data_IF_064991074780
#
_entry.id   IF_064991074780
#
_cell.length_a   1.000
_cell.length_b   1.000
_cell.length_c   1.000
_cell.angle_alpha   90.00
_cell.angle_beta   90.00
_cell.angle_gamma   90.00
#
_symmetry.space_group_name_H-M   'P 1'
#
loop_
_entity.id
_entity.type
_entity.pdbx_description
1 polymer ?
#
# COMPACT_ATOMS: atom_id res chain seq x y z
N UNK A 1 -1.38 -15.18 21.78
CA UNK A 1 -0.43 -14.21 21.51
C UNK A 1 0.75 -15.03 20.94
N UNK A 2 1.64 -14.45 19.86
CA UNK A 2 2.64 -14.68 20.22
C UNK A 2 4.20 -13.76 20.14
N UNK A 3 4.85 -14.03 20.54
CA UNK A 3 5.77 -13.43 20.96
C UNK A 3 7.30 -13.79 20.31
N UNK A 4 7.86 -12.21 19.56
CA UNK A 4 8.91 -11.48 18.71
C UNK A 4 9.62 -11.32 19.51
N UNK A 5 10.91 -11.85 19.44
CA UNK A 5 12.32 -10.94 20.08
C UNK A 5 12.48 -10.64 18.88
N UNK A 6 13.06 -9.50 18.73
CA UNK A 6 13.80 -8.21 17.71
C UNK A 6 14.94 -8.03 18.08
N UNK A 7 15.78 -8.01 17.78
CA UNK A 7 17.36 -6.95 17.36
C UNK A 7 17.15 -5.85 16.90
N UNK A 8 17.17 -4.47 17.65
CA UNK A 8 16.75 -3.27 16.73
C UNK A 8 18.34 -2.75 17.05
N UNK A 9 18.52 -1.32 16.37
CA UNK A 9 19.93 -0.44 16.39
C UNK A 9 19.46 0.48 15.27
N UNK A 10 20.59 1.65 16.14
CA UNK A 10 20.07 2.66 14.92
C UNK A 10 19.16 3.38 14.77
N UNK A 11 18.95 3.84 13.78
CA UNK A 11 17.54 4.28 13.34
C UNK A 11 16.53 3.69 13.75
N UNK A 12 16.39 2.51 13.92
CA UNK A 12 15.06 1.67 14.40
C UNK A 12 15.01 2.05 15.91
N UNK A 13 15.89 2.02 16.24
CA UNK A 13 16.19 2.86 18.36
C UNK A 13 15.68 4.00 18.63
N UNK A 14 15.66 4.59 17.70
CA UNK A 14 15.28 6.20 18.03
C UNK A 14 13.93 5.82 17.41
N UNK A 15 13.54 5.41 16.34
CA UNK A 15 12.55 5.44 16.15
C UNK A 15 11.24 4.97 17.37
N UNK A 16 11.84 3.93 17.44
CA UNK A 16 10.90 3.45 19.26
C UNK A 16 11.10 4.55 20.21
N UNK A 17 12.40 4.88 20.34
CA UNK A 17 11.91 6.10 21.16
C UNK A 17 11.57 7.19 21.05
N UNK A 18 11.34 7.57 20.25
CA UNK A 18 10.24 8.77 19.93
C UNK A 18 9.03 8.22 19.74
N UNK A 19 8.33 7.10 19.30
CA UNK A 19 7.12 6.19 19.44
C UNK A 19 7.01 5.88 20.88
N UNK A 20 7.25 5.82 21.60
CA UNK A 20 7.31 5.93 22.70
C UNK A 20 7.85 6.82 24.12
N UNK A 21 8.21 8.03 23.69
CA UNK A 21 7.64 9.19 24.22
C UNK A 21 7.22 9.94 24.90
N UNK A 22 5.56 9.78 24.40
CA UNK A 22 4.52 9.66 24.98
C UNK A 22 4.04 8.81 26.23
N UNK A 23 4.44 7.80 26.61
CA UNK A 23 4.57 6.74 27.67
C UNK A 23 3.81 5.52 27.27
N UNK A 24 3.47 5.43 25.95
CA UNK A 24 3.33 4.35 24.98
C UNK A 24 4.07 2.84 25.31
N UNK A 25 3.38 2.25 25.27
CA UNK A 25 4.11 0.98 25.74
C UNK A 25 4.89 0.06 24.61
N UNK A 26 6.31 -0.06 24.67
CA UNK A 26 6.66 -0.81 23.68
C UNK A 26 6.19 -1.65 22.60
N UNK A 27 5.38 -2.52 23.31
CA UNK A 27 4.38 -3.49 22.62
C UNK A 27 3.21 -2.49 21.90
N UNK A 28 2.63 -1.98 22.48
CA UNK A 28 1.98 -1.31 21.27
C UNK A 28 2.13 -0.13 20.66
N UNK A 29 3.68 0.36 20.86
CA UNK A 29 3.78 1.13 19.85
C UNK A 29 4.27 0.56 18.64
N UNK A 30 5.17 -0.49 18.78
CA UNK A 30 5.70 -2.08 17.56
C UNK A 30 3.89 -2.50 17.19
N UNK A 31 3.05 -2.76 18.03
CA UNK A 31 2.11 -3.32 17.16
C UNK A 31 1.20 -2.00 16.57
N UNK A 32 0.98 -0.88 16.82
CA UNK A 32 0.60 0.10 15.41
C UNK A 32 1.54 0.68 14.31
N UNK A 33 3.01 -0.02 14.74
CA UNK A 33 3.91 0.57 13.60
C UNK A 33 4.12 -0.45 12.27
N UNK A 34 3.43 -1.86 12.66
CA UNK A 34 3.36 -3.14 12.11
C UNK A 34 2.00 -3.01 11.39
N UNK A 35 1.26 -2.16 12.25
CA UNK A 35 -0.37 -2.20 11.19
C UNK A 35 -0.23 -1.17 10.29
N UNK A 36 0.24 0.24 10.79
CA UNK A 36 0.88 0.87 9.27
C UNK A 36 1.93 0.93 8.48
N UNK A 37 2.97 0.14 8.73
CA UNK A 37 3.66 -0.59 7.94
C UNK A 37 2.72 -1.22 6.52
N UNK A 38 1.89 -2.39 7.02
CA UNK A 38 1.09 -3.04 6.20
C UNK A 38 0.26 -1.87 5.25
N UNK A 39 -0.17 -1.05 6.14
CA UNK A 39 -1.30 0.24 5.21
C UNK A 39 -0.48 0.98 4.14
N UNK A 40 0.18 1.11 4.99
CA UNK A 40 1.71 2.12 3.30
C UNK A 40 1.97 1.15 2.52
N UNK A 41 2.44 0.04 2.69
CA UNK A 41 2.95 -0.81 1.92
C UNK A 41 1.38 -1.31 0.71
N UNK A 42 0.09 -1.63 0.99
CA UNK A 42 -0.71 -1.26 0.23
C UNK A 42 -1.00 -0.43 -0.28
N UNK A 43 -1.01 1.01 -0.19
CA UNK A 43 -1.06 2.02 -0.58
C UNK A 43 -0.16 2.04 -1.80
N UNK A 44 1.38 1.40 -1.87
CA UNK A 44 2.03 1.75 -2.65
C UNK A 44 1.60 0.47 -3.86
N UNK A 45 1.30 -0.63 -3.34
CA UNK A 45 1.40 -1.72 -4.09
C UNK A 45 -0.26 -0.95 -5.05
N UNK A 46 -1.24 -0.47 -4.80
CA UNK A 46 -2.05 -0.04 -5.17
C UNK A 46 -1.87 0.60 -6.20
N UNK A 47 -0.47 1.61 -6.21
CA UNK A 47 0.08 2.57 -7.11
C UNK A 47 0.90 2.08 -8.14
N UNK A 48 1.88 1.15 -7.74
CA UNK A 48 2.79 0.26 -8.44
C UNK A 48 1.68 -0.62 -9.89
N UNK A 49 0.34 -1.12 -9.10
CA UNK A 49 -0.49 -2.13 -9.90
C UNK A 49 -1.28 -1.24 -10.99
N UNK A 50 -1.76 0.42 -10.35
CA UNK A 50 -2.01 0.92 -11.27
C UNK A 50 -1.31 1.47 -12.23
N UNK A 51 0.13 1.67 -11.96
CA UNK A 51 0.96 1.95 -12.99
C UNK A 51 1.05 0.72 -14.50
N UNK A 52 1.19 -0.52 -13.61
CA UNK A 52 0.85 -2.00 -14.33
C UNK A 52 -0.18 -2.49 -15.16
N UNK A 53 -1.29 -1.81 -14.78
CA UNK A 53 -2.80 -1.73 -15.20
C UNK A 53 -2.36 -0.44 -16.97
N UNK A 54 -1.70 0.89 -16.53
CA UNK A 54 -2.16 1.65 -17.38
C UNK A 54 -0.65 0.76 -18.76
N UNK A 55 0.34 0.39 -18.24
CA UNK A 55 1.56 -0.28 -18.81
C UNK A 55 0.69 -1.30 -20.56
N UNK A 56 -0.28 -2.33 -20.11
CA UNK A 56 -0.16 -2.95 -20.44
C UNK A 56 -1.02 -2.19 -21.81
N UNK A 57 -0.71 -2.54 -23.62
CA UNK A 57 -1.18 -1.99 -24.13
C UNK A 57 -2.83 -2.74 -25.14
N UNK A 58 -2.83 -4.54 -24.56
CA UNK A 58 -3.51 -4.66 -24.59
C UNK A 58 -4.75 -4.58 -24.00
N UNK A 59 -4.62 -3.62 -22.90
CA UNK A 59 -6.04 -2.91 -21.85
C UNK A 59 -6.31 -1.97 -22.80
N UNK A 60 -5.21 -0.93 -23.56
CA UNK A 60 -5.82 0.10 -24.19
C UNK A 60 -6.52 -0.26 -25.30
N UNK A 61 -6.13 -1.46 -26.06
CA UNK A 61 -7.10 -1.61 -27.06
C UNK A 61 -8.58 -1.95 -27.02
N UNK A 62 -8.82 -3.18 -25.42
CA UNK A 62 -10.03 -3.70 -24.96
C UNK A 62 -10.89 -2.05 -24.45
N UNK A 63 -10.17 -0.80 -24.32
CA UNK A 63 -10.66 0.01 -23.61
C UNK A 63 -11.39 0.99 -25.16
N UNK A 64 -10.21 1.18 -25.96
CA UNK A 64 -10.90 1.61 -27.45
C UNK A 64 -11.98 0.93 -27.72
N UNK A 65 -12.21 -0.27 -27.77
CA UNK A 65 -12.77 -1.48 -28.63
C UNK A 65 -14.09 -1.02 -27.99
N UNK A 66 -14.30 -1.47 -26.79
CA UNK A 66 -15.15 -0.69 -25.77
C UNK A 66 -15.89 1.11 -25.71
N UNK A 67 -15.11 1.68 -26.42
CA UNK A 67 -15.65 3.30 -26.43
C UNK A 67 -15.94 3.23 -27.97
N UNK A 68 -15.61 2.64 -29.22
CA UNK A 68 -16.41 2.14 -30.15
C UNK A 68 -17.37 1.85 -30.25
N UNK A 69 -17.87 0.52 -29.64
CA UNK A 69 -19.02 0.13 -29.78
C UNK A 69 -20.25 0.71 -28.75
N UNK A 70 -19.62 1.69 -27.67
CA UNK A 70 -20.88 2.33 -27.15
C UNK A 70 -20.87 3.44 -28.15
N UNK A 71 -20.08 3.77 -28.44
CA UNK A 71 -20.67 4.93 -29.82
C UNK A 71 -21.50 4.38 -30.83
N UNK A 72 -21.83 3.42 -31.03
CA UNK A 72 -22.42 2.92 -32.07
C UNK A 72 -23.71 2.56 -31.58
N UNK A 73 -23.87 2.39 -30.38
CA UNK A 73 -25.08 2.29 -29.77
C UNK A 73 -25.61 3.74 -29.48
N UNK A 74 -25.22 4.28 -29.47
CA UNK A 74 -25.79 5.90 -28.93
C UNK A 74 -26.15 6.58 -30.35
N UNK A 75 -26.12 5.91 -31.83
CA UNK A 75 -26.69 6.25 -33.07
C UNK A 75 -27.71 5.31 -33.75
N UNK A 76 -28.39 4.57 -32.95
CA UNK A 76 -29.30 4.02 -32.95
C UNK A 76 -31.12 4.09 -33.02
#
# INVERSE_FOLDING_TARGET
MGVVNVRISGEAEQALAELTADGTSTSEAVRRALVEAVRLRRRETMRLDARRAMADPSDREAVRRAMEEWADVDQG
#
